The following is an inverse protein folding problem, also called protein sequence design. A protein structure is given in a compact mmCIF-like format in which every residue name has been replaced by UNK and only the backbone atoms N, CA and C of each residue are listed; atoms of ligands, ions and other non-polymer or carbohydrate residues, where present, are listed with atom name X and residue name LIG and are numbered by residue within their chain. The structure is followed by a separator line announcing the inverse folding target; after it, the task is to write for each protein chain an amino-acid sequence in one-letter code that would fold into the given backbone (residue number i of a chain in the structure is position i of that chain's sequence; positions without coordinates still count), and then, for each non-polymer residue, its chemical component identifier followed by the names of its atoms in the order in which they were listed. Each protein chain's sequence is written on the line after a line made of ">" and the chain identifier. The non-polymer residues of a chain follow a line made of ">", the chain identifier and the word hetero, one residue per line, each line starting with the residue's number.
data_IF_434673694122
#
_entry.id   IF_434673694122
#
_cell.length_a   1.000
_cell.length_b   1.000
_cell.length_c   1.000
_cell.angle_alpha   90.00
_cell.angle_beta   90.00
_cell.angle_gamma   90.00
#
_symmetry.space_group_name_H-M   'P 1'
#
loop_
_entity.id
_entity.type
_entity.pdbx_description
1 polymer ?
#
# COMPACT_ATOMS: atom_id res chain seq x y z
N UNK A 1 -23.54 6.18 -9.66
CA UNK A 1 -23.74 7.42 -9.97
C UNK A 1 -23.10 7.46 -11.06
N UNK A 2 -21.57 7.02 -11.37
CA UNK A 2 -20.39 7.67 -12.71
C UNK A 2 -21.69 7.00 -14.24
N UNK A 3 -22.05 5.85 -13.71
CA UNK A 3 -22.89 5.24 -14.98
C UNK A 3 -24.13 6.02 -15.13
N UNK A 4 -24.64 6.85 -14.17
CA UNK A 4 -25.83 7.52 -14.14
C UNK A 4 -25.68 8.76 -14.53
N UNK A 5 -24.59 9.24 -14.83
CA UNK A 5 -24.06 10.76 -14.53
C UNK A 5 -24.85 11.77 -13.79
N UNK A 6 -25.13 11.05 -12.86
CA UNK A 6 -25.82 11.69 -11.20
C UNK A 6 -24.13 11.81 -10.17
N UNK A 7 -22.88 12.21 -10.91
CA UNK A 7 -21.94 12.85 -9.98
C UNK A 7 -22.24 14.47 -9.25
N UNK A 8 -22.18 14.20 -8.03
CA UNK A 8 -22.23 15.72 -7.02
C UNK A 8 -21.24 16.48 -7.89
N UNK A 9 -21.12 17.86 -7.60
CA UNK A 9 -20.51 18.86 -7.94
C UNK A 9 -18.82 18.65 -7.58
N UNK A 10 -18.87 17.92 -5.95
CA UNK A 10 -17.76 17.97 -5.71
C UNK A 10 -17.83 16.21 -4.91
N UNK A 11 -16.94 15.31 -4.53
CA UNK A 11 -16.47 14.18 -4.58
C UNK A 11 -15.31 13.83 -4.31
N UNK A 12 -15.47 12.93 -2.93
CA UNK A 12 -13.95 12.14 -2.51
C UNK A 12 -13.99 10.36 -2.96
N UNK A 13 -12.53 10.39 -3.80
CA UNK A 13 -11.93 9.05 -4.17
C UNK A 13 -10.63 8.69 -3.54
N UNK A 14 -10.35 7.78 -3.57
CA UNK A 14 -9.06 7.09 -3.94
C UNK A 14 -8.22 7.84 -5.13
N UNK A 15 -6.98 8.68 -5.26
CA UNK A 15 -5.89 8.53 -6.15
C UNK A 15 -5.87 7.40 -7.17
N UNK A 16 -5.23 7.58 -8.11
CA UNK A 16 -4.71 6.34 -8.93
C UNK A 16 -5.71 5.71 -10.11
N UNK A 17 -6.02 4.43 -10.22
CA UNK A 17 -6.46 3.59 -11.18
C UNK A 17 -7.94 3.90 -10.30
N UNK A 18 -8.33 4.53 -9.25
CA UNK A 18 -10.02 5.03 -8.70
C UNK A 18 -10.58 6.33 -9.40
N UNK A 19 -9.70 6.68 -9.50
CA UNK A 19 -9.93 8.10 -10.58
C UNK A 19 -9.90 7.98 -12.22
N UNK A 20 -9.07 7.17 -12.38
CA UNK A 20 -9.10 7.12 -13.88
C UNK A 20 -10.28 7.06 -14.56
N UNK A 21 -11.32 6.09 -14.09
CA UNK A 21 -12.47 6.07 -14.82
C UNK A 21 -13.57 7.35 -15.03
N UNK A 22 -13.07 8.37 -14.05
CA UNK A 22 -13.83 9.70 -14.04
C UNK A 22 -13.44 10.59 -14.85
N UNK A 23 -11.81 10.58 -15.27
CA UNK A 23 -11.23 11.39 -16.15
C UNK A 23 -11.54 11.21 -17.41
N UNK A 24 -10.98 9.45 -17.69
CA UNK A 24 -11.77 8.69 -19.00
C UNK A 24 -13.02 9.32 -19.52
N UNK A 25 -13.79 9.39 -19.03
CA UNK A 25 -15.09 9.89 -19.29
C UNK A 25 -15.49 11.43 -19.25
N UNK A 26 -14.18 12.36 -18.88
CA UNK A 26 -14.32 13.65 -18.84
C UNK A 26 -15.33 13.74 -17.80
N UNK A 27 -15.98 13.70 -16.36
CA UNK A 27 -16.62 13.97 -15.59
C UNK A 27 -16.02 14.45 -14.48
N UNK A 28 -14.29 14.12 -14.23
CA UNK A 28 -13.30 15.18 -14.01
C UNK A 28 -12.62 16.24 -13.87
N UNK A 29 -12.45 17.78 -13.85
CA UNK A 29 -11.97 18.50 -14.02
C UNK A 29 -10.67 18.72 -13.56
N UNK A 30 -9.86 19.20 -14.94
CA UNK A 30 -8.44 19.55 -14.70
C UNK A 30 -8.61 20.77 -13.59
N UNK A 31 -7.58 20.86 -13.04
CA UNK A 31 -7.33 21.72 -11.77
C UNK A 31 -6.29 22.77 -11.45
N UNK A 32 -5.58 22.34 -12.93
CA UNK A 32 -4.42 23.17 -13.05
C UNK A 32 -4.31 24.54 -12.87
N UNK A 33 -5.28 25.06 -14.01
CA UNK A 33 -5.61 26.23 -13.60
C UNK A 33 -6.29 27.59 -12.37
N UNK A 34 -6.65 26.29 -11.41
CA UNK A 34 -7.17 27.13 -10.08
C UNK A 34 -6.44 26.45 -9.01
N UNK A 35 -5.26 25.99 -9.44
CA UNK A 35 -4.43 25.42 -8.20
C UNK A 35 -3.19 26.35 -8.08
N UNK A 36 -3.07 27.75 -7.42
CA UNK A 36 -2.23 28.73 -7.02
C UNK A 36 -0.82 27.66 -6.69
N UNK A 37 0.23 28.47 -6.97
CA UNK A 37 1.39 28.05 -6.05
C UNK A 37 1.05 28.07 -4.67
N UNK A 38 1.37 28.90 -4.03
CA UNK A 38 0.28 29.11 -2.24
C UNK A 38 -0.23 28.00 -1.87
N UNK A 39 -0.72 27.57 -2.77
CA UNK A 39 -1.68 25.99 -2.49
C UNK A 39 -0.88 24.56 -2.82
N UNK A 40 -0.12 24.52 -3.98
CA UNK A 40 0.90 23.85 -4.02
C UNK A 40 1.98 23.84 -3.01
N UNK A 41 2.35 24.22 -2.82
CA UNK A 41 3.53 25.02 -1.65
C UNK A 41 3.05 24.40 -0.15
N UNK A 42 1.96 24.63 -0.09
CA UNK A 42 0.98 24.20 1.69
C UNK A 42 1.31 22.16 1.19
N UNK A 43 1.04 21.63 0.29
CA UNK A 43 1.86 20.38 0.18
C UNK A 43 2.42 19.61 0.30
N UNK A 44 3.13 18.52 0.92
CA UNK A 44 3.78 17.78 0.90
C UNK A 44 4.40 17.09 -0.40
N UNK A 45 5.91 17.59 -0.82
CA UNK A 45 6.41 16.48 -2.00
C UNK A 45 5.32 15.28 -2.31
N UNK A 46 5.17 15.06 -3.77
CA UNK A 46 4.46 14.00 -4.27
C UNK A 46 3.10 13.68 -3.58
N UNK A 47 2.60 14.75 -2.94
CA UNK A 47 1.05 14.81 -2.57
C UNK A 47 0.48 14.59 -4.50
N UNK A 48 0.48 14.98 -5.17
CA UNK A 48 -0.25 15.27 -6.33
C UNK A 48 0.03 13.82 -7.35
N UNK A 49 0.88 13.35 -7.07
CA UNK A 49 1.65 12.42 -7.42
C UNK A 49 0.16 11.21 -8.35
N UNK A 50 -0.66 10.46 -7.33
CA UNK A 50 -1.59 10.15 -7.47
C UNK A 50 -3.03 10.30 -7.70
N UNK A 51 -2.94 12.17 -8.13
CA UNK A 51 -3.68 12.59 -8.80
C UNK A 51 -3.16 13.44 -10.03
N UNK A 52 -2.58 13.08 -10.63
CA UNK A 52 -1.99 13.44 -11.75
C UNK A 52 -1.61 12.25 -12.79
N UNK A 53 -2.56 13.25 -13.92
CA UNK A 53 -2.89 12.00 -15.18
C UNK A 53 -2.29 12.79 -16.66
N UNK A 54 -1.10 12.37 -17.19
CA UNK A 54 -1.02 12.75 -18.45
C UNK A 54 -0.43 14.08 -18.29
N UNK A 55 -0.11 14.88 -16.87
CA UNK A 55 0.50 15.89 -16.77
C UNK A 55 -0.39 17.29 -16.62
N UNK A 56 -1.31 16.38 -16.16
CA UNK A 56 -2.95 17.42 -15.30
C UNK A 56 -3.02 17.12 -14.20
N UNK A 57 -3.38 17.82 -12.96
CA UNK A 57 -4.25 17.77 -11.70
C UNK A 57 -5.43 17.58 -12.05
N UNK A 58 -5.99 16.55 -11.04
CA UNK A 58 -7.72 16.44 -11.18
C UNK A 58 -7.95 16.12 -9.79
N UNK A 59 -7.22 16.19 -9.18
CA UNK A 59 -8.05 16.28 -7.49
C UNK A 59 -6.34 17.08 -6.49
N UNK A 60 -7.50 17.68 -5.40
CA UNK A 60 -6.59 18.31 -4.54
C UNK A 60 -6.48 17.30 -3.64
N UNK A 61 -5.57 17.06 -3.13
CA UNK A 61 -5.51 15.73 -2.07
C UNK A 61 -5.51 15.85 -0.81
N UNK A 62 -5.86 15.37 0.00
CA UNK A 62 -6.52 16.09 1.85
C UNK A 62 -6.38 15.37 2.94
N UNK A 63 -5.41 14.03 1.94
CA UNK A 63 -5.60 12.82 3.01
C UNK A 63 -3.84 12.33 2.07
N UNK A 64 -2.78 11.98 3.27
CA UNK A 64 -1.56 10.88 3.30
C UNK A 64 -2.08 9.71 3.96
N UNK A 65 -1.56 8.41 2.80
CA UNK A 65 -1.67 7.28 4.20
C UNK A 65 -0.07 6.89 4.11
N UNK A 66 0.61 6.18 4.93
CA UNK A 66 2.10 5.38 5.16
C UNK A 66 1.63 4.28 5.59
N UNK A 67 1.76 3.32 4.95
CA UNK A 67 2.44 2.04 5.34
C UNK A 67 3.26 2.06 6.54
N UNK A 68 3.31 1.61 7.53
CA UNK A 68 4.01 1.44 8.45
C UNK A 68 3.79 -0.28 9.42
N UNK A 69 4.82 -0.58 10.45
CA UNK A 69 4.91 -1.69 10.89
C UNK A 69 4.91 -1.21 12.21
N UNK A 70 3.96 -1.37 13.01
CA UNK A 70 4.05 -0.96 14.31
C UNK A 70 3.96 -1.54 15.24
N UNK A 71 5.48 -1.69 16.16
CA UNK A 71 5.86 -2.63 17.27
C UNK A 71 5.41 -2.59 18.43
N UNK A 72 5.01 -4.00 19.21
CA UNK A 72 4.68 -3.88 20.69
C UNK A 72 6.10 -4.10 21.37
N UNK A 73 6.62 -2.58 21.55
CA UNK A 73 8.37 -3.23 22.33
C UNK A 73 8.23 -3.37 23.63
N UNK A 74 6.79 -3.52 24.61
CA UNK A 74 7.28 -4.21 25.44
C UNK A 74 7.29 -5.69 25.30
N UNK A 75 6.39 -6.01 24.29
CA UNK A 75 6.36 -7.73 24.23
C UNK A 75 7.70 -7.85 23.46
N UNK A 76 8.45 -7.42 22.78
CA UNK A 76 9.53 -7.56 21.78
C UNK A 76 11.08 -7.68 22.94
N UNK A 77 11.07 -7.06 24.35
CA UNK A 77 12.09 -6.48 25.12
C UNK A 77 11.50 -7.74 26.03
N UNK A 78 9.98 -7.75 26.80
CA UNK A 78 9.99 -8.63 27.99
C UNK A 78 10.40 -10.73 27.37
N UNK A 79 10.57 -10.52 25.45
CA UNK A 79 10.90 -12.15 25.00
C UNK A 79 12.01 -12.10 24.36
N UNK A 80 12.56 -11.02 24.34
CA UNK A 80 14.53 -10.54 24.66
C UNK A 80 14.69 -10.85 22.96
N UNK A 81 13.58 -10.46 22.02
CA UNK A 81 13.51 -10.12 20.75
C UNK A 81 13.68 -9.00 20.42
N UNK A 82 14.82 -8.95 19.37
CA UNK A 82 15.67 -7.33 18.72
C UNK A 82 14.33 -6.99 17.65
N UNK A 83 13.93 -5.81 17.70
CA UNK A 83 13.15 -4.80 16.60
C UNK A 83 14.03 -5.22 15.24
N UNK A 84 13.05 -6.13 14.10
CA UNK A 84 14.03 -6.77 12.90
C UNK A 84 14.16 -5.38 12.49
N UNK A 85 15.42 -5.39 11.50
CA UNK A 85 15.66 -4.24 10.55
C UNK A 85 15.73 -4.72 8.84
N UNK A 86 15.67 -5.64 9.06
CA UNK A 86 15.95 -6.82 7.91
C UNK A 86 14.79 -7.82 7.50
N UNK A 87 14.13 -8.62 6.47
CA UNK A 87 13.44 -9.08 6.29
C UNK A 87 13.99 -10.18 6.81
N UNK A 88 15.48 -10.84 7.09
CA UNK A 88 15.86 -12.09 7.81
C UNK A 88 15.46 -12.40 9.55
N UNK A 89 15.35 -10.74 9.65
CA UNK A 89 15.24 -10.24 11.33
C UNK A 89 14.10 -10.50 11.31
N UNK A 90 13.24 -9.96 10.35
CA UNK A 90 12.02 -10.03 10.95
C UNK A 90 11.48 -11.69 11.16
N UNK A 91 11.85 -13.10 9.83
CA UNK A 91 11.05 -14.00 9.50
C UNK A 91 11.90 -14.81 10.85
N UNK A 92 13.10 -13.91 11.41
CA UNK A 92 13.58 -14.67 13.10
C UNK A 92 13.00 -14.32 13.98
N UNK A 93 12.26 -13.19 14.28
CA UNK A 93 11.56 -12.68 15.60
C UNK A 93 10.02 -13.25 15.00
N UNK A 94 9.65 -13.36 13.81
CA UNK A 94 8.11 -14.15 13.82
C UNK A 94 8.52 -15.73 14.36
N UNK A 95 9.37 -16.83 13.99
CA UNK A 95 9.78 -17.66 14.47
C UNK A 95 10.34 -18.05 15.81
N UNK A 96 10.74 -17.21 16.52
CA UNK A 96 10.69 -16.76 17.76
C UNK A 96 9.74 -16.53 18.75
N UNK A 97 8.76 -15.73 18.23
CA UNK A 97 7.38 -15.43 18.81
C UNK A 97 6.59 -16.66 19.05
N UNK A 98 6.81 -17.28 17.75
CA UNK A 98 5.44 -18.65 17.04
C UNK A 98 6.26 -19.64 18.32
N UNK A 99 7.36 -19.91 18.81
CA UNK A 99 8.01 -20.93 19.91
C UNK A 99 7.78 -20.72 21.10
N UNK A 100 7.06 -19.65 21.23
CA UNK A 100 6.83 -18.88 22.88
C UNK A 100 4.89 -18.84 22.80
N UNK A 101 4.03 -19.57 21.52
CA UNK A 101 2.89 -19.49 21.35
C UNK A 101 2.35 -18.20 21.31
N UNK A 102 3.20 -17.32 20.74
CA UNK A 102 2.68 -15.42 21.26
C UNK A 102 2.17 -15.62 19.32
N UNK A 103 1.25 -14.85 18.74
CA UNK A 103 1.02 -14.56 17.25
C UNK A 103 1.60 -13.61 17.03
N UNK A 104 2.71 -14.00 15.90
CA UNK A 104 3.57 -12.44 15.54
C UNK A 104 3.34 -11.41 15.04
N UNK A 105 2.21 -11.74 14.22
CA UNK A 105 2.03 -10.40 13.39
C UNK A 105 -0.14 -10.34 13.24
N UNK A 106 -0.26 -9.07 13.29
CA UNK A 106 -2.43 -9.18 13.34
C UNK A 106 -2.12 -8.95 11.88
N UNK A 107 -3.21 -9.54 10.96
CA UNK A 107 -3.96 -9.02 10.04
C UNK A 107 -5.56 -9.21 9.77
N UNK A 108 -6.52 -8.41 9.17
CA UNK A 108 -7.23 -8.66 8.86
C UNK A 108 -7.45 -8.81 7.11
N UNK A 109 -7.33 -10.50 6.72
CA UNK A 109 -7.39 -10.65 5.34
C UNK A 109 -8.48 -10.99 4.54
N UNK A 110 -9.64 -10.84 5.48
CA UNK A 110 -11.06 -11.06 4.55
C UNK A 110 -11.38 -9.52 3.60
N UNK A 111 -10.81 -8.50 4.25
CA UNK A 111 -10.82 -7.98 3.20
C UNK A 111 -10.22 -7.42 1.97
N UNK A 112 -9.43 -8.11 2.03
CA UNK A 112 -8.12 -8.36 1.11
C UNK A 112 -7.25 -7.39 0.98
N UNK A 113 -7.40 -5.79 0.98
CA UNK A 113 -6.44 -4.99 0.78
C UNK A 113 -5.25 -4.80 1.67
N UNK A 114 -6.07 -5.29 3.46
CA UNK A 114 -4.93 -5.48 4.35
C UNK A 114 -4.18 -6.04 4.13
N UNK A 115 -3.81 -7.68 3.89
CA UNK A 115 -3.38 -8.33 3.15
C UNK A 115 -2.62 -8.12 2.08
N UNK A 116 -2.88 -7.23 1.34
CA UNK A 116 -2.62 -6.98 0.14
C UNK A 116 -1.24 -5.95 0.56
N UNK A 117 -1.72 -4.76 1.26
CA UNK A 117 -0.57 -4.38 1.61
C UNK A 117 1.32 -4.65 1.63
N UNK A 118 0.92 -5.98 2.61
CA UNK A 118 2.12 -7.17 3.06
C UNK A 118 2.95 -7.14 1.80
N UNK A 119 2.18 -7.55 0.93
CA UNK A 119 2.77 -7.73 -0.67
C UNK A 119 3.50 -6.33 -1.15
N UNK A 120 2.74 -5.41 -1.31
CA UNK A 120 2.93 -4.42 -1.90
C UNK A 120 4.05 -3.66 -1.04
N UNK A 121 4.33 -3.81 0.13
CA UNK A 121 6.16 -3.29 0.72
C UNK A 121 7.09 -4.47 0.52
N UNK A 122 6.51 -5.49 0.55
CA UNK A 122 7.84 -6.29 -0.21
C UNK A 122 8.11 -6.18 -1.14
N UNK A 123 6.83 -6.64 -2.51
CA UNK A 123 7.58 -5.76 -3.79
C UNK A 123 8.03 -4.88 -3.81
N UNK A 124 7.26 -3.89 -3.41
CA UNK A 124 8.10 -2.35 -3.43
C UNK A 124 9.92 -2.22 -3.03
N UNK A 125 10.02 -3.32 -1.89
CA UNK A 125 11.10 -3.48 -1.37
C UNK A 125 12.56 -4.58 -2.89
N UNK A 126 11.80 -5.40 -3.04
CA UNK A 126 12.46 -6.08 -4.26
C UNK A 126 12.78 -5.78 -5.86
N UNK A 127 11.66 -4.87 -6.13
CA UNK A 127 11.61 -4.89 -7.14
C UNK A 127 11.59 -3.15 -7.47
N UNK A 128 11.98 -1.97 -6.21
CA UNK A 128 12.28 -0.80 -6.27
C UNK A 128 10.92 0.11 -6.99
N UNK A 129 10.75 1.57 -6.36
CA UNK A 129 9.98 2.34 -7.15
C UNK A 129 9.31 2.38 -8.62
N UNK A 130 10.46 2.62 -9.56
CA UNK A 130 10.72 2.57 -10.66
C UNK A 130 10.56 1.27 -11.36
N UNK A 131 10.53 0.09 -11.26
CA UNK A 131 10.00 -1.10 -11.43
C UNK A 131 8.48 -1.25 -11.34
N UNK A 132 8.11 -1.38 -10.15
CA UNK A 132 6.88 -0.63 -9.80
C UNK A 132 5.92 0.21 -10.90
N UNK A 133 6.46 1.30 -10.75
CA UNK A 133 5.65 2.59 -12.05
C UNK A 133 5.58 1.77 -13.34
N UNK A 134 6.44 1.44 -14.16
CA UNK A 134 7.22 0.49 -15.22
C UNK A 134 5.65 -0.30 -15.04
N UNK A 135 5.84 -1.34 -14.46
CA UNK A 135 4.82 -2.33 -14.54
C UNK A 135 3.40 -1.89 -14.54
N UNK A 136 2.81 -0.64 -13.65
CA UNK A 136 1.24 -0.31 -13.56
C UNK A 136 1.39 0.59 -14.42
N UNK A 137 2.72 1.21 -14.97
CA UNK A 137 1.47 1.54 -16.64
C UNK A 137 2.26 0.81 -17.48
N UNK A 138 2.40 -1.31 -17.57
CA UNK A 138 2.06 -1.43 -18.93
C UNK A 138 3.43 -1.21 -19.71
N UNK A 139 4.29 -0.95 -18.76
CA UNK A 139 5.77 -0.94 -19.57
C UNK A 139 6.76 -1.80 -18.91
N UNK A 140 6.29 -2.69 -18.39
CA UNK A 140 6.89 -4.26 -17.38
C UNK A 140 5.70 -5.05 -17.33
N UNK A 141 6.08 -6.61 -16.33
CA UNK A 141 5.48 -7.43 -16.21
C UNK A 141 5.65 -7.60 -14.71
N UNK A 142 4.74 -8.07 -14.06
CA UNK A 142 4.40 -8.81 -12.61
C UNK A 142 5.15 -9.82 -13.21
N UNK A 143 5.64 -10.55 -13.93
CA UNK A 143 6.30 -12.13 -13.81
C UNK A 143 7.56 -11.99 -14.26
N UNK A 144 7.86 -10.50 -13.66
CA UNK A 144 9.13 -10.17 -13.58
C UNK A 144 10.07 -10.79 -12.05
N UNK A 145 11.03 -11.50 -12.24
CA UNK A 145 11.78 -12.05 -11.22
C UNK A 145 11.47 -11.76 -9.89
N UNK A 146 11.91 -10.25 -9.88
CA UNK A 146 11.44 -9.63 -8.56
C UNK A 146 10.14 -9.33 -8.22
N UNK A 147 9.13 -9.76 -8.66
CA UNK A 147 7.41 -10.31 -8.30
C UNK A 147 7.67 -11.41 -8.07
N UNK A 148 8.01 -12.17 -8.33
CA UNK A 148 8.16 -13.18 -7.87
C UNK A 148 8.95 -13.68 -6.53
N UNK A 149 10.44 -13.28 -6.84
CA UNK A 149 11.09 -12.81 -5.64
C UNK A 149 10.15 -12.31 -4.10
N UNK A 150 9.49 -11.42 -4.29
CA UNK A 150 8.63 -10.98 -3.37
C UNK A 150 7.41 -11.85 -2.84
N UNK A 151 6.47 -12.67 -4.02
CA UNK A 151 5.21 -13.92 -3.92
C UNK A 151 6.07 -14.45 -3.33
N UNK A 152 7.21 -15.05 -3.15
CA UNK A 152 8.12 -16.03 -2.19
C UNK A 152 8.16 -15.72 -0.97
N UNK A 153 8.91 -14.47 -0.62
CA UNK A 153 9.00 -13.77 0.69
C UNK A 153 7.45 -13.71 1.40
N UNK A 154 6.85 -13.31 0.32
CA UNK A 154 5.42 -13.61 1.32
C UNK A 154 4.80 -14.64 1.94
N UNK A 155 5.09 -15.86 1.03
CA UNK A 155 4.36 -17.05 0.91
C UNK A 155 5.38 -17.48 2.23
N UNK A 156 7.13 -17.29 2.30
CA UNK A 156 7.66 -17.74 3.27
C UNK A 156 7.12 -16.95 4.59
N UNK A 157 6.84 -15.89 4.77
CA UNK A 157 6.16 -15.25 6.14
C UNK A 157 5.26 -16.15 6.34
N UNK A 158 4.29 -16.46 5.46
CA UNK A 158 2.92 -17.49 5.86
C UNK A 158 3.07 -18.61 6.80
N UNK A 159 3.84 -19.50 5.65
CA UNK A 159 4.47 -20.41 5.99
C UNK A 159 5.41 -20.62 7.07
N UNK A 160 6.02 -19.61 7.49
CA UNK A 160 6.30 -19.36 9.16
C UNK A 160 5.14 -19.23 10.39
N UNK A 161 4.42 -19.22 10.05
CA UNK A 161 3.37 -18.55 10.65
C UNK A 161 3.14 -17.58 11.08
N UNK A 162 3.47 -16.37 10.45
CA UNK A 162 3.37 -14.69 10.91
C UNK A 162 1.95 -14.64 11.18
N UNK A 163 1.30 -14.82 10.82
CA UNK A 163 -0.22 -14.71 10.79
C UNK A 163 -0.95 -15.73 11.66
N UNK A 164 -2.04 -14.89 12.50
CA UNK A 164 -2.92 -15.57 12.96
C UNK A 164 -3.91 -16.36 12.10
N UNK A 165 -4.26 -18.02 12.74
CA UNK A 165 -4.93 -18.56 12.30
C UNK A 165 -6.48 -18.14 12.22
N UNK A 166 -6.42 -18.59 10.86
CA UNK A 166 -7.96 -18.30 10.19
C UNK A 166 -8.09 -16.19 9.94
N UNK A 167 -6.61 -15.87 9.71
CA UNK A 167 -6.53 -14.52 9.25
C UNK A 167 -7.39 -13.74 8.16
N UNK A 168 -7.73 -15.51 7.42
CA UNK A 168 -7.96 -14.35 5.80
C UNK A 168 -9.73 -14.52 6.24
N UNK A 169 -10.30 -15.03 7.43
CA UNK A 169 -11.62 -14.63 7.54
C UNK A 169 -11.95 -13.64 8.27
N UNK A 170 -10.82 -12.73 9.17
CA UNK A 170 -10.87 -11.63 9.91
C UNK A 170 -11.37 -10.56 9.14
N UNK A 171 -12.35 -9.59 9.59
CA UNK A 171 -12.35 -8.26 8.95
C UNK A 171 -11.98 -6.98 9.93
N UNK A 172 -11.80 -6.13 9.18
CA UNK A 172 -11.01 -5.06 9.11
C UNK A 172 -11.97 -4.40 10.48
#
# INVERSE_FOLDING_TARGET
>A
MAAANELPDIFSTWGGGFSEPFIASNSALALDDYLTQDIKDKLVNGAFNNVTYNGKIYGLPFHLTAGALFINTELFEKNGVKVPTTYDELLTAVKTFNSKGITPMAVSGKDKWTIAMYFDVIALRAAGPEKIVKTLTKQGSFKDPEFLNAANRFKELIDAGAFSKGAAGISN
#
